data_IF_210602842580
#
_entry.id   IF_210602842580
#
_cell.length_a   1.000
_cell.length_b   1.000
_cell.length_c   1.000
_cell.angle_alpha   90.00
_cell.angle_beta   90.00
_cell.angle_gamma   90.00
#
_symmetry.space_group_name_H-M   'P 1'
#
loop_
_entity.id
_entity.type
_entity.pdbx_description
1 polymer ?
#
# COMPACT_ATOMS: atom_id res chain seq x y z
N UNK A 1 42.69 56.92 -45.64
CA UNK A 1 42.66 55.20 -44.42
C UNK A 1 41.28 55.38 -43.32
N UNK A 2 40.00 54.42 -43.65
CA UNK A 2 39.30 54.66 -42.69
C UNK A 2 39.11 53.54 -41.23
N UNK A 3 39.85 54.12 -40.35
CA UNK A 3 39.64 53.44 -39.16
C UNK A 3 38.78 52.80 -38.87
N UNK A 4 38.54 51.54 -38.40
CA UNK A 4 37.14 51.17 -37.90
C UNK A 4 37.45 51.25 -36.74
N UNK A 5 36.61 51.98 -35.45
CA UNK A 5 36.72 51.71 -33.83
C UNK A 5 35.93 50.49 -33.32
N UNK A 6 36.45 49.60 -33.49
CA UNK A 6 35.52 48.36 -33.01
C UNK A 6 35.20 48.45 -31.48
N UNK A 7 34.10 48.65 -31.03
CA UNK A 7 33.22 49.22 -29.71
C UNK A 7 34.04 47.87 -28.82
N UNK A 8 35.06 48.48 -28.08
CA UNK A 8 35.50 47.61 -26.63
C UNK A 8 34.61 47.18 -25.62
N UNK A 9 33.46 48.15 -25.80
CA UNK A 9 32.47 48.11 -25.23
C UNK A 9 31.51 46.84 -24.65
N UNK A 10 31.32 46.33 -26.09
CA UNK A 10 30.59 45.05 -26.49
C UNK A 10 31.27 43.66 -26.05
N UNK A 11 32.41 43.75 -25.41
CA UNK A 11 33.62 42.18 -25.52
C UNK A 11 33.53 42.37 -23.89
N UNK A 12 33.15 43.40 -22.97
CA UNK A 12 33.34 43.56 -21.71
C UNK A 12 31.98 43.37 -21.08
N UNK A 13 31.03 43.58 -21.91
CA UNK A 13 29.60 42.82 -21.48
C UNK A 13 29.73 41.25 -21.56
N UNK A 14 30.27 40.59 -22.31
CA UNK A 14 30.31 39.04 -22.75
C UNK A 14 31.32 38.51 -21.62
N UNK A 15 32.25 39.01 -21.06
CA UNK A 15 32.91 38.51 -20.09
C UNK A 15 31.87 38.31 -18.71
N UNK A 16 31.30 39.71 -18.23
CA UNK A 16 30.64 39.31 -17.09
C UNK A 16 29.35 38.28 -16.99
N UNK A 17 29.23 37.68 -18.15
CA UNK A 17 27.91 36.57 -17.98
C UNK A 17 28.42 35.38 -18.09
N UNK A 18 30.46 35.48 -18.20
CA UNK A 18 31.02 34.37 -17.81
C UNK A 18 31.41 33.62 -16.43
N UNK A 19 30.72 34.72 -15.65
CA UNK A 19 31.05 34.22 -14.05
C UNK A 19 30.09 34.36 -13.34
N UNK A 20 28.77 33.96 -13.56
CA UNK A 20 27.68 34.03 -12.67
C UNK A 20 26.97 32.31 -12.63
N UNK A 21 27.78 31.29 -13.16
CA UNK A 21 27.54 29.98 -12.62
C UNK A 21 28.89 29.50 -11.14
N UNK A 22 28.85 29.91 -10.42
CA UNK A 22 29.32 28.94 -9.18
C UNK A 22 28.21 28.67 -8.33
N UNK A 23 27.98 27.32 -8.58
CA UNK A 23 26.81 26.67 -7.85
C UNK A 23 27.64 25.80 -6.64
N UNK A 24 28.00 26.43 -5.79
CA UNK A 24 28.85 26.40 -4.53
C UNK A 24 28.02 25.00 -3.73
N UNK A 25 28.09 23.84 -4.59
CA UNK A 25 26.81 22.49 -4.03
C UNK A 25 27.59 21.96 -2.80
N UNK A 26 27.50 22.28 -1.80
CA UNK A 26 28.49 21.37 -0.36
C UNK A 26 27.59 20.24 -0.37
N UNK A 27 28.83 19.23 -0.07
CA UNK A 27 28.02 17.19 0.21
C UNK A 27 28.39 16.93 1.42
N UNK A 28 27.20 16.32 1.37
CA UNK A 28 27.25 15.57 3.07
C UNK A 28 27.50 14.02 2.51
N UNK A 29 28.89 13.42 3.64
CA UNK A 29 28.53 12.01 3.59
C UNK A 29 28.02 11.40 4.62
N UNK A 30 27.49 10.34 4.93
CA UNK A 30 27.05 9.64 6.02
C UNK A 30 26.42 8.12 6.02
N UNK A 31 26.71 7.05 6.61
CA UNK A 31 25.90 5.84 7.23
C UNK A 31 24.98 5.99 6.97
N UNK A 32 24.01 5.29 5.92
CA UNK A 32 22.56 5.57 5.70
C UNK A 32 21.67 4.27 4.81
N UNK A 33 20.55 4.24 5.15
CA UNK A 33 19.69 3.45 3.83
C UNK A 33 19.39 4.04 2.74
N UNK A 34 20.60 3.51 1.84
CA UNK A 34 20.04 3.95 0.10
C UNK A 34 19.07 3.18 -0.44
N UNK A 35 17.99 4.41 -1.00
CA UNK A 35 17.02 2.93 -1.85
C UNK A 35 17.61 1.97 -3.18
N UNK A 36 17.30 0.97 -2.96
CA UNK A 36 16.94 0.12 -4.04
C UNK A 36 16.32 0.30 -5.18
N UNK A 37 16.14 0.69 -6.40
CA UNK A 37 15.15 1.12 -7.21
C UNK A 37 14.80 -0.70 -8.14
N UNK A 38 13.44 -0.42 -8.37
CA UNK A 38 12.70 -1.47 -9.89
C UNK A 38 12.72 -0.14 -10.78
N UNK A 39 13.05 -0.16 -11.64
CA UNK A 39 11.99 0.89 -12.85
C UNK A 39 10.89 0.74 -13.32
N UNK A 40 10.11 2.00 -13.42
CA UNK A 40 8.79 1.74 -13.41
C UNK A 40 8.02 0.53 -14.58
N UNK A 41 9.04 0.17 -15.64
CA UNK A 41 8.91 -0.90 -16.72
C UNK A 41 9.08 -2.03 -16.29
N UNK A 42 10.02 -2.46 -15.29
CA UNK A 42 10.23 -3.64 -15.22
C UNK A 42 8.81 -4.23 -13.92
N UNK A 43 8.31 -2.68 -13.44
CA UNK A 43 7.49 -3.29 -12.02
C UNK A 43 6.16 -3.68 -12.98
N UNK A 44 6.26 -3.09 -14.31
CA UNK A 44 4.72 -3.31 -14.95
C UNK A 44 5.17 -4.85 -15.91
N UNK A 45 5.68 -5.45 -15.69
CA UNK A 45 6.62 -6.06 -16.65
C UNK A 45 6.55 -7.77 -15.50
N UNK A 46 6.78 -7.49 -14.59
CA UNK A 46 7.24 -7.95 -13.47
C UNK A 46 5.86 -9.49 -12.90
N UNK A 47 5.13 -9.17 -13.16
CA UNK A 47 4.38 -10.36 -12.70
C UNK A 47 4.27 -11.38 -13.74
N UNK A 48 4.61 -12.63 -12.79
CA UNK A 48 4.40 -14.10 -13.10
C UNK A 48 4.46 -14.89 -12.27
N UNK A 49 4.23 -16.38 -12.54
CA UNK A 49 3.62 -17.19 -11.66
C UNK A 49 4.75 -17.90 -11.84
N UNK A 50 4.80 -18.78 -10.69
CA UNK A 50 6.06 -19.29 -9.85
C UNK A 50 5.92 -20.69 -9.05
N UNK A 51 6.55 -21.97 -9.11
CA UNK A 51 6.28 -22.64 -8.19
C UNK A 51 7.38 -23.03 -7.41
N UNK A 52 6.81 -23.82 -6.39
CA UNK A 52 7.54 -24.16 -5.12
C UNK A 52 8.42 -22.80 -4.30
N UNK A 53 7.76 -21.75 -4.09
CA UNK A 53 8.02 -20.54 -3.49
C UNK A 53 7.83 -21.05 -2.37
N UNK A 54 8.89 -20.89 -1.24
CA UNK A 54 8.61 -20.84 0.35
C UNK A 54 7.97 -19.81 1.18
N UNK A 55 7.30 -20.07 1.87
CA UNK A 55 6.77 -18.72 2.74
C UNK A 55 7.44 -18.25 3.50
N UNK A 56 8.25 -16.84 3.50
CA UNK A 56 9.30 -16.29 4.17
C UNK A 56 8.21 -14.80 5.18
N UNK A 57 7.81 -14.17 4.95
CA UNK A 57 7.25 -12.78 5.33
C UNK A 57 5.63 -13.08 5.10
N UNK A 58 4.54 -13.75 5.46
CA UNK A 58 3.42 -13.90 5.44
C UNK A 58 2.71 -12.43 5.85
N UNK A 59 2.35 -11.93 4.96
CA UNK A 59 1.12 -11.03 5.66
C UNK A 59 -0.27 -11.19 5.90
N UNK A 60 -1.12 -10.68 4.70
CA UNK A 60 -2.40 -10.56 4.90
C UNK A 60 -2.96 -11.72 3.84
N UNK A 61 -3.97 -12.81 4.81
CA UNK A 61 -4.71 -13.49 4.44
C UNK A 61 -5.89 -13.34 3.80
N UNK A 62 -6.61 -13.59 2.39
CA UNK A 62 -7.71 -13.85 2.04
C UNK A 62 -8.62 -15.29 1.38
N UNK A 63 -9.32 -15.40 2.01
CA UNK A 63 -10.38 -17.08 1.51
C UNK A 63 -11.02 -16.36 0.45
N UNK A 64 -10.92 -16.80 -0.74
CA UNK A 64 -11.97 -16.76 -1.51
C UNK A 64 -12.42 -18.42 -2.55
N UNK A 65 -13.77 -18.78 -1.95
CA UNK A 65 -14.33 -20.16 -1.48
C UNK A 65 -12.94 -21.11 -1.92
N UNK A 66 -12.64 -22.59 -1.96
CA UNK A 66 -11.48 -23.22 -1.76
C UNK A 66 -10.19 -22.87 -1.52
N UNK A 67 -9.86 -21.17 -1.87
CA UNK A 67 -8.71 -20.83 -1.82
C UNK A 67 -8.42 -20.31 -0.78
N UNK A 68 -6.94 -20.29 0.13
CA UNK A 68 -6.24 -19.23 0.38
C UNK A 68 -5.37 -18.48 -0.55
N UNK A 69 -5.47 -17.26 -0.41
CA UNK A 69 -4.28 -16.45 -0.91
C UNK A 69 -3.78 -15.42 0.21
N UNK A 70 -2.42 -15.90 0.24
CA UNK A 70 -1.41 -15.42 1.43
C UNK A 70 -0.48 -14.45 0.60
N UNK A 71 -0.58 -12.87 1.01
CA UNK A 71 0.39 -11.98 0.30
C UNK A 71 1.62 -12.51 1.43
N UNK A 72 2.57 -12.51 -0.01
CA UNK A 72 3.96 -12.40 0.70
C UNK A 72 4.68 -11.36 0.38
N UNK A 73 4.50 -10.49 1.60
CA UNK A 73 4.43 -8.95 1.44
C UNK A 73 5.54 -8.17 0.42
N UNK A 74 5.39 -7.41 -0.20
CA UNK A 74 6.32 -7.03 -1.65
C UNK A 74 6.86 -7.94 -2.22
N UNK A 75 6.87 -9.28 -2.08
CA UNK A 75 7.29 -10.06 -3.20
C UNK A 75 5.86 -10.83 -3.93
N UNK A 76 5.21 -11.20 -3.48
CA UNK A 76 3.62 -11.52 -3.86
C UNK A 76 2.76 -12.30 -3.09
N UNK A 77 2.08 -13.32 -4.19
CA UNK A 77 0.92 -14.04 -3.83
C UNK A 77 1.13 -15.45 -3.71
N UNK A 78 1.07 -15.86 -2.47
CA UNK A 78 0.94 -17.79 -2.42
C UNK A 78 -0.27 -18.11 -2.63
N UNK A 79 -0.43 -18.95 -3.75
CA UNK A 79 -2.27 -19.45 -3.42
C UNK A 79 -1.89 -21.09 -2.97
N UNK A 80 -3.03 -21.63 -1.99
CA UNK A 80 -3.33 -22.65 -1.57
C UNK A 80 -4.63 -22.97 -1.92
N UNK A 81 -4.68 -24.70 -2.82
CA UNK A 81 -6.28 -25.27 -2.34
C UNK A 81 -5.98 -25.62 -0.91
N UNK A 82 -7.55 -25.18 0.00
CA UNK A 82 -8.07 -25.04 0.79
C UNK A 82 -9.16 -26.63 0.94
N UNK A 83 -9.26 -26.86 0.08
CA UNK A 83 -10.72 -28.18 -0.15
C UNK A 83 -10.72 -28.86 1.29
N UNK A 84 -9.21 -29.38 1.43
CA UNK A 84 -8.96 -30.19 2.69
C UNK A 84 -8.59 -29.16 3.71
N UNK A 85 -9.24 -28.49 4.81
CA UNK A 85 -8.66 -27.60 5.56
C UNK A 85 -7.36 -28.30 6.82
N UNK A 86 -7.82 -29.34 7.19
CA UNK A 86 -6.32 -30.20 7.48
C UNK A 86 -5.69 -30.24 7.31
N UNK A 87 -5.29 -30.32 5.39
CA UNK A 87 -4.35 -30.38 4.84
C UNK A 87 -3.97 -29.86 3.36
N UNK A 88 -3.76 -28.20 3.74
CA UNK A 88 -4.06 -27.48 2.32
C UNK A 88 -2.77 -27.68 1.80
N UNK A 89 -2.72 -27.11 0.39
CA UNK A 89 -1.74 -27.90 -0.44
C UNK A 89 -0.96 -26.57 -1.45
N UNK A 90 -0.26 -26.60 -1.48
CA UNK A 90 0.31 -25.00 -2.39
C UNK A 90 0.28 -25.32 -3.43
N UNK A 91 -0.47 -24.35 -4.55
CA UNK A 91 -0.65 -24.61 -5.92
C UNK A 91 0.18 -23.52 -6.80
N UNK A 92 0.46 -22.19 -6.23
CA UNK A 92 1.04 -21.24 -7.32
C UNK A 92 1.87 -20.33 -6.32
N UNK A 93 2.83 -19.85 -6.80
CA UNK A 93 3.09 -18.03 -6.56
C UNK A 93 3.14 -17.37 -7.28
N UNK A 94 2.65 -16.05 -7.19
CA UNK A 94 2.30 -14.68 -8.27
C UNK A 94 2.97 -14.29 -7.67
N UNK A 95 4.35 -13.80 -8.63
CA UNK A 95 5.16 -12.35 -8.71
C UNK A 95 4.56 -11.26 -8.74
N UNK A 96 4.12 -10.40 -7.74
CA UNK A 96 4.47 -9.75 -7.74
C UNK A 96 4.29 -8.41 -6.60
N UNK A 97 5.45 -7.35 -7.09
CA UNK A 97 6.25 -6.99 -6.34
C UNK A 97 5.37 -5.35 -5.70
N UNK A 98 5.85 -5.21 -4.62
CA UNK A 98 4.92 -4.27 -3.80
C UNK A 98 3.58 -4.60 -2.96
N UNK A 99 2.65 -5.81 -3.65
CA UNK A 99 1.90 -5.90 -2.64
C UNK A 99 1.81 -6.28 -1.35
N UNK A 100 0.20 -5.59 -1.21
CA UNK A 100 0.41 -5.71 0.77
C UNK A 100 -1.07 -6.01 0.91
N UNK A 101 -2.29 -5.83 0.14
CA UNK A 101 -3.22 -6.00 0.10
C UNK A 101 -4.02 -6.52 -1.16
N UNK A 102 -4.93 -7.17 -0.66
CA UNK A 102 -5.64 -7.72 -2.29
C UNK A 102 -7.19 -8.15 -1.53
N UNK A 103 -8.37 -7.93 -2.98
CA UNK A 103 -9.23 -8.36 -2.37
C UNK A 103 -10.15 -8.76 -3.93
N UNK A 104 -10.88 -10.22 -3.54
CA UNK A 104 -11.46 -11.19 -5.16
C UNK A 104 -13.12 -10.84 -5.43
N UNK A 105 -13.05 -10.16 -6.15
CA UNK A 105 -14.48 -10.47 -6.78
C UNK A 105 -14.90 -11.25 -8.16
N UNK A 106 -15.51 -12.22 -8.07
CA UNK A 106 -15.62 -13.33 -9.04
C UNK A 106 -14.16 -13.81 -9.12
N UNK A 107 -14.06 -13.59 -10.08
CA UNK A 107 -12.52 -14.56 -10.74
C UNK A 107 -11.69 -13.68 -11.00
N UNK A 108 -12.03 -11.90 -10.66
CA UNK A 108 -10.89 -10.95 -10.57
C UNK A 108 -10.53 -10.57 -8.82
N UNK A 109 -8.79 -10.74 -9.15
CA UNK A 109 -8.41 -10.15 -7.65
C UNK A 109 -7.97 -8.64 -7.69
N UNK A 110 -7.94 -7.74 -7.34
CA UNK A 110 -7.25 -6.21 -7.08
C UNK A 110 -6.60 -6.46 -5.97
N UNK A 111 -5.06 -6.19 -6.38
CA UNK A 111 -4.18 -5.94 -5.60
C UNK A 111 -3.17 -4.45 -6.09
N UNK A 112 -2.87 -4.15 -4.99
CA UNK A 112 -1.59 -3.16 -4.86
C UNK A 112 -0.48 -3.75 -5.51
N UNK A 113 0.23 -2.74 -5.83
CA UNK A 113 1.39 -2.93 -6.62
C UNK A 113 2.05 -1.93 -6.56
N UNK A 114 3.23 -1.49 -5.58
CA UNK A 114 3.54 0.45 -5.25
C UNK A 114 2.46 1.26 -5.63
N UNK A 115 2.63 2.06 -6.53
CA UNK A 115 1.82 2.78 -7.11
C UNK A 115 0.61 2.49 -7.96
N UNK A 116 0.62 1.67 -8.31
CA UNK A 116 -0.43 1.03 -9.15
C UNK A 116 -1.11 -0.04 -8.61
N UNK A 117 -2.75 -0.34 -9.20
CA UNK A 117 -3.48 -1.36 -8.99
C UNK A 117 -3.39 -2.31 -9.94
N UNK A 118 -3.33 -3.38 -9.54
CA UNK A 118 -3.24 -4.41 -10.62
C UNK A 118 -4.30 -5.65 -10.34
N UNK A 119 -4.73 -6.11 -11.60
CA UNK A 119 -5.98 -6.70 -12.12
C UNK A 119 -5.45 -8.24 -12.51
N UNK A 120 -5.49 -9.50 -11.59
CA UNK A 120 -5.19 -10.48 -11.90
C UNK A 120 -6.45 -11.06 -12.31
N UNK A 121 -6.86 -11.93 -13.46
CA UNK A 121 -7.67 -13.30 -13.55
C UNK A 121 -7.18 -14.15 -13.04
N UNK A 122 -8.16 -14.44 -11.94
CA UNK A 122 -7.72 -16.24 -10.91
C UNK A 122 -8.60 -17.36 -11.02
N UNK A 123 -9.43 -17.55 -12.33
CA UNK A 123 -10.45 -18.61 -13.06
C UNK A 123 -9.63 -19.56 -12.79
N UNK A 124 -8.16 -19.74 -13.28
CA UNK A 124 -7.76 -20.92 -13.70
C UNK A 124 -6.42 -20.68 -12.48
N UNK A 125 -6.22 -21.37 -11.11
CA UNK A 125 -5.05 -20.97 -10.20
C UNK A 125 -3.84 -21.93 -11.31
N UNK A 126 -3.67 -22.52 -11.85
CA UNK A 126 -2.78 -22.77 -13.12
C UNK A 126 -2.29 -22.21 -13.54
N UNK A 127 -2.92 -20.82 -13.94
CA UNK A 127 -2.95 -19.75 -15.26
C UNK A 127 -3.43 -18.45 -14.51
N UNK A 128 -2.92 -18.12 -13.52
CA UNK A 128 -3.22 -16.64 -12.99
C UNK A 128 -1.79 -15.38 -13.94
N UNK A 129 -3.04 -14.80 -14.08
CA UNK A 129 -2.29 -13.28 -14.97
C UNK A 129 -2.95 -12.29 -14.85
N UNK A 130 -1.99 -11.57 -15.41
CA UNK A 130 -2.55 -9.86 -15.16
C UNK A 130 -3.58 -9.69 -16.57
N UNK A 131 -4.51 -9.20 -16.00
CA UNK A 131 -5.39 -8.77 -17.00
C UNK A 131 -5.89 -7.38 -17.37
N UNK A 132 -5.49 -6.27 -16.48
CA UNK A 132 -5.40 -4.82 -16.52
C UNK A 132 -4.77 -4.52 -15.28
N UNK A 133 -4.69 -2.75 -15.20
CA UNK A 133 -3.60 -2.02 -14.49
C UNK A 133 -4.21 -0.73 -14.57
N UNK A 134 -4.46 -0.49 -13.41
CA UNK A 134 -4.54 1.17 -13.09
C UNK A 134 -3.29 1.70 -12.52
N UNK A 135 -2.42 2.86 -13.32
CA UNK A 135 -1.53 2.80 -13.00
C UNK A 135 -1.64 4.02 -12.10
N UNK A 136 -0.10 4.67 -11.47
CA UNK A 136 -0.13 5.62 -10.56
C UNK A 136 -1.00 6.14 -10.02
N UNK A 137 -2.11 5.49 -9.35
CA UNK A 137 -3.69 5.67 -8.34
C UNK A 137 -3.53 5.74 -7.02
N UNK A 138 -2.15 4.09 -6.36
CA UNK A 138 -1.91 4.45 -5.38
C UNK A 138 -0.91 5.98 -4.49
N UNK A 139 -0.47 5.93 -3.37
CA UNK A 139 0.40 6.80 -2.77
C UNK A 139 1.76 6.36 -3.15
N UNK A 140 2.79 7.10 -3.50
CA UNK A 140 4.37 6.31 -3.55
C UNK A 140 4.51 6.22 -1.90
N UNK A 141 5.04 4.67 -1.60
CA UNK A 141 5.49 4.52 -0.58
C UNK A 141 6.73 3.59 -0.83
N UNK A 142 7.27 3.82 0.50
CA UNK A 142 8.52 3.18 0.24
C UNK A 142 8.39 1.78 1.52
N UNK A 143 9.30 0.77 1.42
CA UNK A 143 9.20 -0.40 2.02
C UNK A 143 10.38 0.16 3.76
N UNK A 144 10.24 -0.60 4.71
CA UNK A 144 10.60 -0.01 6.57
C UNK A 144 11.75 -0.27 6.26
N UNK A 145 12.32 0.25 7.30
CA UNK A 145 14.28 0.02 7.24
C UNK A 145 14.61 -0.73 8.42
N UNK A 146 13.71 -1.16 9.00
CA UNK A 146 14.02 -1.94 9.92
C UNK A 146 15.10 -1.52 11.33
N UNK A 147 16.02 -0.23 11.01
CA UNK A 147 17.08 0.00 11.49
C UNK A 147 17.29 1.61 11.88
N UNK A 148 18.33 2.26 13.01
CA UNK A 148 18.22 3.78 13.00
C UNK A 148 18.89 4.16 12.02
N UNK A 149 19.20 3.49 10.96
CA UNK A 149 20.48 4.62 10.22
C UNK A 149 19.02 5.68 9.39
N UNK A 150 19.05 7.08 9.16
CA UNK A 150 18.41 7.35 8.39
C UNK A 150 18.46 6.91 7.10
N UNK A 151 17.61 7.35 6.14
CA UNK A 151 16.77 7.30 4.74
C UNK A 151 17.56 8.35 3.69
N UNK A 152 18.29 7.77 2.91
CA UNK A 152 18.39 8.37 1.47
C UNK A 152 17.71 9.45 0.98
N UNK A 153 17.72 10.46 0.22
CA UNK A 153 16.84 10.95 -0.34
C UNK A 153 16.35 10.13 -1.39
N UNK A 154 15.01 9.75 -2.03
CA UNK A 154 14.31 9.20 -2.55
C UNK A 154 13.83 10.00 -3.97
N UNK A 155 14.26 9.59 -4.81
CA UNK A 155 14.22 9.69 -6.16
C UNK A 155 13.09 8.75 -6.96
N UNK A 156 11.67 9.60 -7.01
CA UNK A 156 10.90 8.75 -7.85
C UNK A 156 10.91 8.80 -8.76
N UNK A 157 11.48 9.58 -9.69
CA UNK A 157 11.74 9.48 -11.31
C UNK A 157 12.51 8.37 -11.54
N UNK A 158 13.32 7.69 -10.77
CA UNK A 158 14.20 6.13 -10.88
C UNK A 158 13.27 5.23 -10.87
N UNK A 159 12.07 5.23 -10.17
CA UNK A 159 11.43 4.50 -9.89
C UNK A 159 11.02 3.88 -9.16
N UNK A 160 10.22 2.50 -7.98
CA UNK A 160 9.81 2.22 -7.16
C UNK A 160 10.57 1.93 -5.95
N UNK A 161 11.04 2.09 -4.73
CA UNK A 161 12.12 1.50 -4.21
C UNK A 161 11.59 0.22 -3.22
N UNK A 162 12.20 -0.68 -3.85
CA UNK A 162 11.96 -1.91 -3.49
C UNK A 162 12.58 -2.93 -2.14
N UNK A 163 13.65 -2.25 -2.18
CA UNK A 163 14.56 -2.09 -0.75
C UNK A 163 15.48 -1.44 0.10
N UNK A 164 16.06 -1.59 1.24
CA UNK A 164 16.89 -0.14 1.27
C UNK A 164 18.43 -1.06 1.56
N UNK A 165 19.32 -0.59 1.08
CA UNK A 165 20.68 -1.35 1.05
C UNK A 165 21.29 0.05 2.39
N UNK A 166 22.35 -0.65 3.74
CA UNK A 166 23.06 0.37 4.15
C UNK A 166 24.57 0.40 3.25
N UNK A 167 24.44 1.59 3.66
CA UNK A 167 26.23 2.17 3.00
C UNK A 167 26.34 3.43 3.44
N UNK A 168 28.00 3.79 2.94
CA UNK A 168 28.11 5.28 3.08
C UNK A 168 27.10 6.15 2.02
N UNK A 169 26.77 6.66 1.86
CA UNK A 169 25.72 8.15 0.78
C UNK A 169 26.30 8.87 0.86
N UNK A 170 26.63 9.92 -0.08
CA UNK A 170 27.06 10.69 -0.51
C UNK A 170 25.97 11.98 -1.37
N UNK A 171 25.46 12.63 -0.61
CA UNK A 171 24.11 13.67 -1.25
C UNK A 171 24.90 15.04 -1.44
N UNK A 172 24.17 15.65 -2.54
CA UNK A 172 24.28 17.42 -2.62
C UNK A 172 23.22 18.08 -1.43
N UNK A 173 23.63 18.83 -1.04
CA UNK A 173 23.01 20.06 0.12
C UNK A 173 22.50 20.94 -0.74
N UNK A 174 20.70 20.48 -0.86
CA UNK A 174 20.37 21.51 -1.28
C UNK A 174 20.27 22.87 -0.19
N UNK A 175 20.42 23.96 -0.77
CA UNK A 175 19.45 24.70 0.41
C UNK A 175 18.18 25.44 0.90
N UNK A 176 17.35 23.82 0.87
CA UNK A 176 16.19 24.14 1.10
C UNK A 176 16.17 23.37 3.08
N UNK A 177 15.22 23.97 3.37
CA UNK A 177 15.01 24.21 5.09
C UNK A 177 14.76 22.37 5.53
N UNK A 178 14.24 21.88 4.78
CA UNK A 178 14.46 20.22 5.16
C UNK A 178 15.81 19.16 4.70
N UNK A 179 17.41 19.54 4.49
CA UNK A 179 17.91 18.80 4.54
C UNK A 179 18.76 17.80 5.74
N UNK A 180 17.94 16.99 6.29
CA UNK A 180 18.24 16.01 7.94
C UNK A 180 18.34 15.41 6.89
N UNK A 181 18.80 14.01 7.50
CA UNK A 181 18.41 12.74 6.82
C UNK A 181 17.24 11.99 7.49
N UNK A 182 16.57 11.45 7.04
CA UNK A 182 14.75 11.17 6.92
C UNK A 182 15.06 10.46 7.72
N UNK A 183 14.34 10.62 9.35
CA UNK A 183 14.37 9.53 10.20
C UNK A 183 12.95 9.11 10.27
N UNK A 184 12.22 8.66 8.96
CA UNK A 184 10.79 8.03 9.01
C UNK A 184 10.91 6.83 10.08
N UNK A 185 10.23 6.57 10.98
CA UNK A 185 10.02 5.78 11.60
C UNK A 185 8.26 5.24 10.85
N UNK A 186 8.39 4.81 9.45
CA UNK A 186 7.24 5.58 8.41
C UNK A 186 7.02 4.77 7.40
N UNK A 187 8.21 4.29 7.04
CA UNK A 187 7.70 3.24 5.36
C UNK A 187 6.86 2.28 5.86
N UNK A 188 5.51 1.76 5.03
CA UNK A 188 4.58 1.23 5.46
C UNK A 188 4.55 0.46 6.94
N UNK A 189 4.30 1.18 7.39
CA UNK A 189 4.53 0.88 9.09
C UNK A 189 3.23 1.02 9.69
N UNK A 190 2.72 0.31 9.23
CA UNK A 190 1.29 -0.01 9.56
C UNK A 190 0.76 -1.46 9.28
N UNK A 191 2.01 -2.36 9.08
CA UNK A 191 1.23 -3.86 9.01
C UNK A 191 1.19 -4.57 10.33
N UNK A 192 0.47 -4.94 10.75
CA UNK A 192 0.52 -6.04 12.33
C UNK A 192 0.00 -7.02 11.31
N UNK A 193 0.29 -8.08 11.81
CA UNK A 193 0.31 -9.44 11.20
C UNK A 193 -0.79 -10.10 12.03
N UNK A 194 -1.82 -10.60 11.78
CA UNK A 194 -2.52 -11.57 12.28
C UNK A 194 -3.60 -12.75 11.43
N UNK A 195 -3.68 -14.08 11.85
CA UNK A 195 -3.86 -14.31 10.97
C UNK A 195 -5.85 -14.80 11.42
N UNK A 196 -6.78 -15.42 9.90
CA UNK A 196 -8.29 -16.13 10.29
C UNK A 196 -8.45 -16.68 8.96
N UNK A 197 -8.67 -18.29 9.41
CA UNK A 197 -9.08 -19.16 8.61
C UNK A 197 -10.69 -19.74 8.75
N UNK A 198 -11.44 -19.90 7.44
CA UNK A 198 -12.78 -20.60 7.73
C UNK A 198 -12.97 -20.82 5.99
N UNK A 199 -13.71 -22.14 5.86
CA UNK A 199 -13.40 -22.76 4.86
C UNK A 199 -14.79 -23.28 4.39
N UNK A 200 -14.98 -23.07 3.01
CA UNK A 200 -15.93 -23.90 2.65
C UNK A 200 -15.76 -23.75 0.45
N UNK A 201 -16.56 -24.23 -0.65
CA UNK A 201 -15.90 -24.71 -1.05
C UNK A 201 -15.78 -24.19 -3.06
N UNK A 202 -14.82 -23.89 -3.48
CA UNK A 202 -14.23 -23.84 -5.30
C UNK A 202 -14.45 -22.59 -5.62
N UNK A 203 -13.56 -21.73 -6.19
CA UNK A 203 -13.33 -20.55 -6.81
C UNK A 203 -15.03 -20.05 -7.39
N UNK A 204 -15.78 -19.67 -6.98
CA UNK A 204 -17.16 -19.01 -8.15
C UNK A 204 -16.99 -17.77 -8.66
N UNK A 205 -17.61 -17.75 -9.96
CA UNK A 205 -17.85 -16.65 -10.78
C UNK A 205 -18.71 -15.40 -9.91
N UNK A 206 -18.99 -16.10 -8.58
CA UNK A 206 -19.99 -15.55 -7.93
C UNK A 206 -19.37 -14.53 -6.64
N UNK A 207 -20.26 -13.73 -5.94
CA UNK A 207 -19.37 -13.25 -5.05
C UNK A 207 -18.25 -12.77 -4.79
N UNK A 208 -17.68 -12.10 -3.23
CA UNK A 208 -16.36 -11.66 -2.54
C UNK A 208 -15.82 -12.70 -1.81
N UNK A 209 -14.74 -12.30 -1.77
CA UNK A 209 -14.02 -13.31 -0.77
C UNK A 209 -13.80 -12.61 0.50
N UNK A 210 -13.11 -12.82 1.49
CA UNK A 210 -13.21 -12.51 2.98
C UNK A 210 -11.78 -12.10 3.60
N UNK A 211 -11.18 -10.94 3.39
CA UNK A 211 -9.58 -10.30 4.22
C UNK A 211 -9.88 -10.79 5.23
N UNK A 212 -9.07 -10.85 6.23
CA UNK A 212 -8.80 -10.68 7.35
C UNK A 212 -8.97 -9.37 8.14
N UNK A 213 -8.78 -8.82 9.53
CA UNK A 213 -9.49 -8.02 10.57
C UNK A 213 -8.82 -6.59 9.90
N UNK A 214 -7.83 -6.83 9.54
CA UNK A 214 -6.71 -5.87 9.16
C UNK A 214 -7.37 -5.58 7.10
N UNK A 215 -7.54 -5.96 6.80
CA UNK A 215 -7.98 -5.51 5.32
C UNK A 215 -8.14 -4.35 5.07
N UNK A 216 -7.68 -3.43 3.88
CA UNK A 216 -7.68 -1.98 3.36
C UNK A 216 -7.58 -1.79 2.40
N UNK A 217 -8.53 -2.81 1.65
CA UNK A 217 -9.51 -3.25 0.02
C UNK A 217 -10.93 -4.19 1.07
N UNK A 218 -11.99 -3.40 0.18
CA UNK A 218 -13.20 -3.51 0.44
C UNK A 218 -13.96 -3.49 -0.79
N UNK A 219 -14.77 -4.53 -0.93
CA UNK A 219 -15.46 -5.02 -1.93
C UNK A 219 -17.35 -4.58 -1.38
N UNK A 220 -18.11 -3.67 -1.84
CA UNK A 220 -19.37 -4.08 -2.09
C UNK A 220 -19.83 -3.81 -3.29
N UNK A 221 -21.12 -5.00 -3.64
CA UNK A 221 -21.65 -4.81 -5.40
C UNK A 221 -20.68 -4.71 -6.26
N UNK A 222 -20.54 -3.31 -6.75
CA UNK A 222 -19.82 -3.13 -7.48
C UNK A 222 -18.55 -2.02 -7.45
N UNK A 223 -18.45 -1.66 -6.33
CA UNK A 223 -17.51 -1.08 -5.66
C UNK A 223 -16.57 -1.12 -5.05
N UNK A 224 -15.15 -0.70 -5.32
CA UNK A 224 -13.68 -1.29 -4.53
C UNK A 224 -13.80 -0.44 -3.66
N UNK A 225 -13.69 -0.06 -2.72
CA UNK A 225 -12.80 0.40 -1.54
C UNK A 225 -11.62 -0.10 -1.64
N UNK A 226 -10.49 1.33 -1.08
CA UNK A 226 -9.11 1.03 -1.13
C UNK A 226 -8.57 2.46 0.07
N UNK A 227 -8.40 2.08 0.87
CA UNK A 227 -7.69 2.59 2.06
C UNK A 227 -6.77 2.77 2.87
N UNK A 228 -5.99 4.20 2.70
CA UNK A 228 -4.65 4.36 2.66
C UNK A 228 -4.56 5.14 4.26
N UNK A 229 -3.10 5.88 4.86
CA UNK A 229 -3.08 6.90 5.70
C UNK A 229 -4.06 7.58 6.37
N UNK A 230 -5.07 8.18 5.35
CA UNK A 230 -6.20 9.57 5.11
C UNK A 230 -6.98 9.66 4.31
N UNK A 231 -6.62 8.31 3.50
CA UNK A 231 -7.45 8.63 2.15
C UNK A 231 -8.27 7.48 2.21
N UNK A 232 -9.62 7.24 1.79
CA UNK A 232 -10.65 6.19 1.34
C UNK A 232 -10.60 6.54 -0.51
N UNK A 233 -10.28 5.25 -1.42
CA UNK A 233 -10.67 5.78 -2.80
C UNK A 233 -11.26 4.75 -3.07
N UNK A 234 -12.51 5.34 -3.67
CA UNK A 234 -13.41 4.63 -4.38
C UNK A 234 -13.46 4.04 -5.98
N UNK A 235 -13.30 3.08 -6.07
CA UNK A 235 -13.59 2.84 -7.34
C UNK A 235 -15.08 2.02 -8.49
N UNK A 236 -15.30 2.48 -9.05
CA UNK A 236 -16.69 1.70 -9.86
C UNK A 236 -15.53 0.42 -11.05
N UNK A 237 -16.35 -1.13 -10.24
CA UNK A 237 -15.71 -2.28 -10.80
C UNK A 237 -16.63 -2.84 -11.47
N UNK A 238 -17.95 -2.19 -11.90
CA UNK A 238 -19.17 -2.58 -12.86
C UNK A 238 -18.58 -3.78 -13.89
N UNK A 239 -17.71 -2.81 -14.88
CA UNK A 239 -16.66 -3.71 -15.75
C UNK A 239 -15.34 -3.81 -14.25
N UNK A 240 -14.93 -5.25 -14.13
CA UNK A 240 -14.41 -5.57 -13.07
C UNK A 240 -12.67 -6.05 -13.84
N UNK A 241 -12.81 -5.61 -15.05
CA UNK A 241 -11.16 -5.44 -15.84
C UNK A 241 -10.99 -4.43 -16.22
N UNK A 242 -11.73 -3.37 -15.76
CA UNK A 242 -11.41 -1.79 -16.15
C UNK A 242 -12.48 -1.04 -14.79
N UNK A 243 -11.61 -1.32 -13.79
CA UNK A 243 -12.00 -0.33 -12.85
C UNK A 243 -12.08 1.29 -12.83
N UNK A 244 -13.26 2.43 -12.87
CA UNK A 244 -12.76 3.57 -12.98
C UNK A 244 -12.74 4.01 -11.42
N UNK A 245 -11.72 4.95 -11.11
CA UNK A 245 -11.97 5.63 -10.06
C UNK A 245 -12.97 6.70 -10.08
N UNK A 246 -14.24 6.74 -8.62
CA UNK A 246 -14.94 7.45 -8.86
C UNK A 246 -14.93 8.72 -8.18
N UNK A 247 -14.18 8.78 -6.58
CA UNK A 247 -13.47 10.15 -6.26
C UNK A 247 -12.81 8.77 -5.11
N UNK A 248 -12.04 10.05 -4.01
CA UNK A 248 -11.42 10.07 -2.90
C UNK A 248 -12.33 10.75 -1.75
N UNK A 249 -12.15 10.55 -0.56
CA UNK A 249 -12.51 10.85 0.89
C UNK A 249 -11.71 10.84 1.49
N UNK A 250 -11.48 11.94 2.27
CA UNK A 250 -10.62 11.75 3.88
C UNK A 250 -11.50 11.58 4.87
N UNK A 251 -11.03 10.67 5.36
CA UNK A 251 -11.72 10.14 6.45
C UNK A 251 -11.25 10.43 7.42
N UNK A 252 -9.80 10.75 7.91
CA UNK A 252 -8.90 11.08 8.88
C UNK A 252 -7.83 10.63 9.12
N UNK A 253 -7.10 10.95 9.99
CA UNK A 253 -5.60 10.52 9.78
C UNK A 253 -5.36 9.10 10.67
N UNK A 254 -4.32 8.25 10.05
CA UNK A 254 -4.40 7.42 10.66
C UNK A 254 -5.15 6.29 10.79
N UNK A 255 -5.31 5.89 9.50
CA UNK A 255 -6.25 4.43 9.22
C UNK A 255 -5.78 3.53 9.38
N UNK A 256 -5.69 2.39 9.76
CA UNK A 256 -5.18 1.27 10.21
C UNK A 256 -6.04 -0.77 9.35
N UNK A 257 -7.54 -0.23 9.55
CA UNK A 257 -8.52 -1.67 8.92
C UNK A 257 -9.45 -0.82 8.12
N UNK A 258 -10.22 -1.60 7.48
CA UNK A 258 -11.47 -1.44 6.57
C UNK A 258 -12.00 -2.75 6.97
N UNK A 259 -13.56 -2.42 7.48
CA UNK A 259 -14.29 -3.92 7.30
C UNK A 259 -15.63 -3.53 7.07
N UNK A 260 -16.05 -4.48 6.09
CA UNK A 260 -17.51 -3.76 5.51
C UNK A 260 -18.59 -4.51 6.37
N UNK A 261 -19.61 -4.36 6.41
CA UNK A 261 -21.01 -5.17 6.57
C UNK A 261 -22.65 -4.49 6.82
N UNK A 262 -23.11 -4.94 6.05
CA UNK A 262 -24.20 -4.92 5.11
C UNK A 262 -23.80 -3.49 4.64
N UNK A 263 -24.85 -2.80 4.79
CA UNK A 263 -24.84 -1.33 4.63
C UNK A 263 -23.78 -0.17 5.29
N UNK A 264 -22.62 -0.68 6.07
CA UNK A 264 -21.68 0.25 6.81
C UNK A 264 -20.79 -0.53 6.52
N UNK A 265 -19.64 1.21 6.63
CA UNK A 265 -17.93 0.55 6.31
C UNK A 265 -17.53 1.11 7.82
N UNK A 266 -16.71 0.48 8.79
CA UNK A 266 -16.02 0.62 9.31
C UNK A 266 -14.75 0.91 9.35
N UNK A 267 -14.29 1.89 9.70
CA UNK A 267 -12.54 2.15 9.58
C UNK A 267 -11.54 2.52 10.95
N UNK A 268 -11.15 1.39 11.32
CA UNK A 268 -10.14 1.59 12.19
C UNK A 268 -8.97 2.37 12.43
N UNK A 269 -8.88 3.23 13.36
CA UNK A 269 -7.78 3.98 13.38
C UNK A 269 -7.27 4.31 14.81
N UNK A 270 -6.18 4.37 15.25
CA UNK A 270 -5.32 4.36 16.21
C UNK A 270 -5.98 5.22 17.39
N UNK A 271 -7.20 5.88 17.38
CA UNK A 271 -8.09 6.44 18.33
C UNK A 271 -9.10 6.27 18.64
N UNK A 272 -9.79 5.24 17.56
CA UNK A 272 -11.48 5.11 17.56
C UNK A 272 -11.74 4.32 16.19
N UNK A 273 -12.56 4.34 16.09
CA UNK A 273 -13.88 3.55 14.78
C UNK A 273 -14.43 4.76 13.97
N UNK A 274 -14.51 4.64 12.67
CA UNK A 274 -15.06 5.83 12.02
C UNK A 274 -16.10 4.75 11.12
N UNK A 275 -17.03 5.40 11.07
CA UNK A 275 -18.35 4.60 10.60
C UNK A 275 -19.04 5.23 9.40
N UNK A 276 -19.09 4.61 8.21
CA UNK A 276 -19.50 5.09 6.95
C UNK A 276 -21.02 4.25 6.39
N UNK A 277 -21.89 5.34 6.24
CA UNK A 277 -22.91 4.28 5.23
C UNK A 277 -22.64 4.19 3.58
N UNK A 278 -22.71 2.93 2.97
CA UNK A 278 -22.36 2.22 2.44
C UNK A 278 -23.59 1.82 1.03
N UNK A 279 -24.71 2.56 1.38
CA UNK A 279 -26.06 1.82 1.18
C UNK A 279 -26.03 2.39 -0.45
N UNK A 280 -25.42 3.62 -0.53
CA UNK A 280 -25.38 3.54 -2.36
C UNK A 280 -23.81 3.32 -2.10
N UNK A 281 -23.12 2.54 -3.16
CA UNK A 281 -22.10 1.97 -2.40
C UNK A 281 -20.95 2.87 -3.32
N UNK A 282 -21.63 3.83 -3.93
CA UNK A 282 -20.54 4.52 -4.68
C UNK A 282 -20.46 5.98 -4.03
N UNK A 283 -21.27 6.12 -3.22
CA UNK A 283 -21.17 7.48 -2.37
C UNK A 283 -21.13 7.04 -0.78
N UNK A 284 -20.27 6.53 -0.35
CA UNK A 284 -19.98 6.85 0.95
C UNK A 284 -20.32 8.17 1.70
N UNK A 285 -21.15 7.89 2.67
CA UNK A 285 -21.27 9.33 3.41
C UNK A 285 -21.26 8.80 5.06
N UNK A 286 -20.42 9.76 5.61
CA UNK A 286 -19.90 9.60 7.21
C UNK A 286 -21.24 9.61 7.99
N UNK A 287 -21.62 8.51 8.94
CA UNK A 287 -22.51 8.54 10.00
C UNK A 287 -22.11 9.00 11.19
N UNK A 288 -20.79 8.38 11.79
CA UNK A 288 -20.74 8.11 13.04
C UNK A 288 -19.39 8.27 13.36
N UNK A 289 -18.87 8.95 14.14
CA UNK A 289 -17.55 8.70 14.49
C UNK A 289 -17.63 8.36 16.51
N UNK A 290 -16.66 7.39 16.47
CA UNK A 290 -17.27 6.75 17.63
C UNK A 290 -15.58 6.36 18.23
N UNK A 291 -15.47 7.16 19.67
CA UNK A 291 -14.40 7.46 20.20
C UNK A 291 -13.79 6.17 21.12
N UNK A 292 -12.44 5.24 21.16
CA UNK A 292 -12.26 4.66 22.08
C UNK A 292 -11.26 5.34 22.74
N UNK A 293 -10.72 4.18 23.78
CA UNK A 293 -9.43 4.29 24.37
C UNK A 293 -8.40 3.79 23.41
N UNK A 294 -7.47 4.38 23.03
CA UNK A 294 -5.94 4.16 22.14
C UNK A 294 -5.70 2.34 22.45
N UNK A 295 -6.07 1.74 21.65
CA UNK A 295 -5.62 0.53 21.55
C UNK A 295 -5.50 0.15 20.37
N UNK A 296 -4.38 -0.93 19.64
CA UNK A 296 -3.82 -1.20 18.87
C UNK A 296 -4.32 -2.61 18.42
N UNK A 297 -5.43 -2.46 19.10
CA UNK A 297 -6.51 -4.01 18.30
C UNK A 297 -7.45 -4.16 17.98
N UNK A 298 -7.69 -5.52 17.42
CA UNK A 298 -8.62 -5.13 16.12
C UNK A 298 -9.95 -4.95 16.51
N UNK A 299 -10.76 -4.39 15.55
CA UNK A 299 -12.56 -4.08 15.71
C UNK A 299 -12.82 -5.25 14.62
N UNK A 300 -14.07 -5.93 15.30
CA UNK A 300 -14.75 -7.20 14.26
C UNK A 300 -16.22 -6.68 14.88
N UNK A 301 -16.84 -6.29 13.00
CA UNK A 301 -18.49 -6.25 13.34
C UNK A 301 -19.25 -7.65 12.94
N UNK A 302 -20.01 -8.06 13.88
CA UNK A 302 -21.41 -9.06 13.86
C UNK A 302 -22.93 -8.29 13.86
N UNK A 303 -23.22 -8.23 12.88
CA UNK A 303 -24.80 -7.80 12.61
C UNK A 303 -24.50 -6.23 13.33
N UNK A 304 -25.02 -5.88 14.72
CA UNK A 304 -25.33 -5.22 15.34
C UNK A 304 -24.27 -4.68 16.03
N UNK A 305 -23.68 -5.40 16.29
CA UNK A 305 -22.48 -5.67 17.34
C UNK A 305 -21.17 -5.03 16.99
N UNK A 306 -20.51 -4.09 17.88
CA UNK A 306 -19.04 -3.87 17.15
C UNK A 306 -18.47 -4.87 18.46
N UNK A 307 -17.23 -5.61 17.94
CA UNK A 307 -16.14 -6.21 18.89
C UNK A 307 -15.13 -5.58 19.20
N UNK A 308 -14.81 -4.72 20.32
CA UNK A 308 -13.38 -4.04 20.35
C UNK A 308 -12.42 -4.77 21.15
N UNK A 309 -11.23 -5.46 20.79
CA UNK A 309 -10.49 -5.88 21.96
C UNK A 309 -9.40 -4.26 22.15
N UNK A 310 -9.12 -4.88 23.44
CA UNK A 310 -8.22 -3.76 24.39
C UNK A 310 -7.03 -4.28 24.86
N UNK A 311 -6.19 -4.44 24.91
CA UNK A 311 -5.35 -4.90 25.45
C UNK A 311 -4.00 -3.72 26.02
N UNK A 312 -4.03 -4.28 26.71
CA UNK A 312 -2.41 -3.38 27.91
C UNK A 312 -0.91 -3.90 27.63
N UNK A 313 -0.12 -2.99 27.55
CA UNK A 313 1.68 -3.41 27.13
C UNK A 313 1.89 -4.26 25.97
N UNK A 314 0.98 -3.37 25.19
CA UNK A 314 1.38 -2.53 23.64
C UNK A 314 1.87 -1.59 23.51
N UNK A 315 2.64 -1.39 22.73
CA UNK A 315 2.98 0.19 21.86
C UNK A 315 2.41 1.28 21.83
N UNK A 316 0.92 1.08 21.93
CA UNK A 316 -0.06 1.78 21.50
C UNK A 316 -0.46 2.33 23.18
N UNK A 317 -0.29 1.53 24.33
CA UNK A 317 -0.53 2.16 25.59
C UNK A 317 -1.53 0.81 26.51
N UNK A 318 -2.43 1.69 27.16
CA UNK A 318 -3.39 0.90 27.89
C UNK A 318 -3.16 0.05 28.72
N UNK A 319 -4.29 0.46 29.72
CA UNK A 319 -3.57 -0.02 31.32
C UNK A 319 -5.00 -1.05 31.64
N UNK A 320 -5.45 -1.61 30.87
CA UNK A 320 -6.92 -2.73 30.82
C UNK A 320 -6.68 -3.36 29.46
N UNK A 321 -7.12 -4.84 29.60
CA UNK A 321 -7.06 -5.94 29.20
C UNK A 321 -8.91 -6.29 29.23
N UNK A 322 -9.60 -5.86 27.67
CA UNK A 322 -11.17 -5.88 27.41
C UNK A 322 -11.81 -6.26 26.23
N UNK A 323 -12.91 -6.97 26.36
CA UNK A 323 -13.81 -6.76 25.05
C UNK A 323 -15.01 -5.20 25.25
N UNK A 324 -14.88 -4.88 24.42
CA UNK A 324 -16.02 -3.67 24.74
C UNK A 324 -16.77 -4.26 23.59
N UNK A 325 -18.34 -4.36 23.66
CA UNK A 325 -19.37 -4.96 23.09
C UNK A 325 -20.17 -3.82 22.71
N UNK A 326 -20.51 -3.23 21.65
CA UNK A 326 -21.13 -1.97 21.27
C UNK A 326 -22.03 -1.82 20.54
#
# INVERSE_FOLDING_TARGET
MKTKIIPIISILSIVTILFSSCEDSTYREYKGNAPVYMSYSDLREAVEIRQNVDLENPGKIYYKDNYIFIVEELKGIHVFDNTDPSSPVKKAFVTLPGVVDISISGYILYADSFVDLVILDVQNIDNIHEVARVRDILPYTVPPTDNEYPMAYVDEERGVVIEWEVKTIREKIYNEPYPWPIYYKGGIMFLDAANSSGASSGVSGSGTGFGGSMARFGIKDKALYIVDQNALKVFDISNKTNPIKVTDFYPGWNIETMFLSGDNMFLGTTTGMIIYDISIPLVPTSRVFFNHARSCDPVIVDDTLAYVTLRSGTTCGGTVNCLDVV
#
